data_IF_531062369986
#
_entry.id   IF_531062369986
#
_cell.length_a   1.000
_cell.length_b   1.000
_cell.length_c   1.000
_cell.angle_alpha   90.00
_cell.angle_beta   90.00
_cell.angle_gamma   90.00
#
_symmetry.space_group_name_H-M   'P 1'
#
loop_
_entity.id
_entity.type
_entity.pdbx_description
1 polymer ?
#
# COMPACT_ATOMS: atom_id res chain seq x y z
N UNK A 1 -26.40 3.80 -58.58
CA UNK A 1 -25.68 4.41 -56.95
C UNK A 1 -24.28 4.79 -57.64
N UNK A 2 -23.79 5.33 -57.84
CA UNK A 2 -22.77 6.19 -58.48
C UNK A 2 -21.57 5.41 -57.53
N UNK A 3 -21.07 4.96 -58.63
CA UNK A 3 -19.09 4.56 -57.96
C UNK A 3 -18.39 5.48 -57.49
N UNK A 4 -18.57 6.48 -57.66
CA UNK A 4 -17.76 7.58 -56.68
C UNK A 4 -18.17 7.91 -55.33
N UNK A 5 -19.44 8.16 -55.27
CA UNK A 5 -19.69 7.91 -53.69
C UNK A 5 -19.49 6.49 -53.00
N UNK A 6 -19.36 5.55 -53.68
CA UNK A 6 -18.67 4.40 -52.46
C UNK A 6 -17.27 4.74 -52.40
N UNK A 7 -16.35 5.13 -53.24
CA UNK A 7 -15.05 5.29 -53.27
C UNK A 7 -14.65 5.97 -51.87
N UNK A 8 -15.29 7.56 -51.71
CA UNK A 8 -15.87 8.49 -50.76
C UNK A 8 -15.54 7.66 -49.27
N UNK A 9 -16.76 7.18 -49.29
CA UNK A 9 -17.27 6.20 -47.67
C UNK A 9 -16.13 5.43 -47.56
N UNK A 10 -15.49 4.92 -48.16
CA UNK A 10 -14.30 3.73 -48.10
C UNK A 10 -12.87 4.77 -47.77
N UNK A 11 -12.82 5.69 -48.43
CA UNK A 11 -11.45 6.76 -47.72
C UNK A 11 -11.63 7.13 -46.11
N UNK A 12 -13.21 7.89 -45.95
CA UNK A 12 -13.56 8.35 -45.18
C UNK A 12 -13.76 7.27 -43.61
N UNK A 13 -13.64 6.14 -43.77
CA UNK A 13 -13.69 4.87 -42.97
C UNK A 13 -12.11 4.43 -42.53
N UNK A 14 -11.44 4.49 -43.50
CA UNK A 14 -9.95 4.10 -43.27
C UNK A 14 -9.18 5.30 -42.62
N UNK A 15 -9.72 6.48 -42.83
CA UNK A 15 -9.32 6.97 -42.16
C UNK A 15 -9.55 7.23 -40.65
N UNK A 16 -10.94 7.09 -40.33
CA UNK A 16 -11.95 7.33 -39.17
C UNK A 16 -10.86 5.74 -38.17
N UNK A 17 -10.75 5.22 -38.92
CA UNK A 17 -10.00 3.80 -38.11
C UNK A 17 -8.84 4.19 -37.85
N UNK A 18 -8.05 4.63 -38.75
CA UNK A 18 -6.36 5.26 -38.63
C UNK A 18 -6.38 6.10 -37.38
N UNK A 19 -7.63 7.21 -37.84
CA UNK A 19 -7.23 8.52 -36.66
C UNK A 19 -7.40 7.39 -35.18
N UNK A 20 -8.74 6.46 -34.87
CA UNK A 20 -9.17 5.73 -33.75
C UNK A 20 -7.50 5.07 -33.15
N UNK A 21 -7.47 4.33 -34.53
CA UNK A 21 -5.66 3.66 -33.80
C UNK A 21 -4.67 4.23 -33.15
N UNK A 22 -4.66 5.78 -34.37
CA UNK A 22 -3.60 6.54 -33.95
C UNK A 22 -3.39 7.37 -32.13
N UNK A 23 -4.93 7.67 -32.12
CA UNK A 23 -5.42 8.22 -30.71
C UNK A 23 -5.46 7.25 -29.70
N UNK A 24 -5.82 6.08 -29.72
CA UNK A 24 -5.64 4.88 -28.92
C UNK A 24 -4.12 4.45 -28.11
N UNK A 25 -3.13 4.65 -29.38
CA UNK A 25 -2.36 4.60 -29.60
C UNK A 25 -1.48 5.51 -28.54
N UNK A 26 -1.59 6.62 -29.06
CA UNK A 26 -0.79 7.93 -28.42
C UNK A 26 -1.32 7.87 -26.33
N UNK A 27 -2.87 7.83 -26.70
CA UNK A 27 -3.29 7.70 -24.70
C UNK A 27 -2.66 6.76 -24.31
N UNK A 28 -2.44 5.26 -24.50
CA UNK A 28 -1.38 4.43 -24.35
C UNK A 28 0.15 4.89 -23.79
N UNK A 29 0.52 5.25 -24.50
CA UNK A 29 2.02 6.29 -25.09
C UNK A 29 2.48 6.80 -23.78
N UNK A 30 0.91 7.94 -23.29
CA UNK A 30 0.90 8.81 -22.11
C UNK A 30 0.73 8.34 -20.81
N UNK A 31 -0.22 6.86 -21.03
CA UNK A 31 -0.43 6.34 -19.61
C UNK A 31 0.93 5.65 -19.16
N UNK A 32 2.08 5.20 -20.11
CA UNK A 32 2.90 4.24 -19.77
C UNK A 32 4.26 4.95 -19.51
N UNK A 33 4.03 6.50 -20.66
CA UNK A 33 5.54 7.38 -19.61
C UNK A 33 4.76 8.16 -18.29
N UNK A 34 3.87 8.44 -17.82
CA UNK A 34 3.07 8.84 -16.97
C UNK A 34 3.43 7.94 -15.84
N UNK A 35 2.97 6.59 -15.66
CA UNK A 35 3.37 5.51 -14.98
C UNK A 35 5.08 5.86 -14.62
N UNK A 36 6.22 6.06 -15.84
CA UNK A 36 7.51 5.59 -15.53
C UNK A 36 8.34 6.76 -14.99
N UNK A 37 7.42 7.81 -15.23
CA UNK A 37 7.81 9.21 -14.60
C UNK A 37 7.39 9.51 -12.70
N UNK A 38 6.12 8.58 -13.01
CA UNK A 38 5.65 8.57 -11.81
C UNK A 38 6.17 7.87 -10.38
N UNK A 39 6.61 6.95 -11.22
CA UNK A 39 7.51 5.73 -10.05
C UNK A 39 9.00 5.48 -10.50
N UNK A 40 9.56 6.67 -11.05
CA UNK A 40 10.81 6.72 -11.83
C UNK A 40 11.45 5.21 -12.32
N UNK A 41 10.44 4.81 -13.01
CA UNK A 41 11.07 3.43 -13.56
C UNK A 41 12.06 3.23 -14.45
N UNK A 42 12.93 2.40 -14.66
CA UNK A 42 13.66 2.28 -16.04
C UNK A 42 12.97 1.71 -17.49
N UNK A 43 13.27 1.79 -18.52
CA UNK A 43 12.48 0.88 -19.77
C UNK A 43 12.73 -0.60 -19.62
N UNK A 44 13.42 -1.52 -18.82
CA UNK A 44 12.91 -2.53 -18.41
C UNK A 44 12.21 -2.85 -17.83
N UNK A 45 11.98 -2.00 -16.69
CA UNK A 45 10.88 -2.80 -15.27
C UNK A 45 9.18 -2.10 -16.24
N UNK A 46 9.42 -0.88 -17.37
CA UNK A 46 8.14 -0.44 -17.96
C UNK A 46 8.31 -1.90 -18.55
N UNK A 47 8.54 -2.51 -19.73
CA UNK A 47 8.98 -3.70 -20.22
C UNK A 47 7.75 -4.86 -19.61
N UNK A 48 8.44 -4.76 -18.71
CA UNK A 48 7.78 -6.09 -17.41
C UNK A 48 6.02 -5.99 -17.07
N UNK A 49 5.57 -4.54 -17.72
CA UNK A 49 4.19 -4.18 -17.27
C UNK A 49 3.33 -4.78 -18.70
N UNK A 50 2.10 -4.97 -18.16
CA UNK A 50 1.35 -5.19 -19.38
C UNK A 50 0.18 -3.32 -19.53
N UNK A 51 -0.47 -3.61 -20.28
CA UNK A 51 -1.27 -2.67 -20.46
C UNK A 51 -2.77 -2.01 -19.50
N UNK A 52 -3.01 -3.69 -19.35
CA UNK A 52 -3.89 -3.44 -18.14
C UNK A 52 -3.35 -3.35 -16.70
N UNK A 53 -1.90 -3.42 -16.47
CA UNK A 53 -1.43 -3.43 -15.28
C UNK A 53 -0.64 -1.53 -14.95
N UNK A 54 -0.84 -1.25 -16.23
CA UNK A 54 -0.23 0.69 -16.65
C UNK A 54 -1.26 1.46 -16.15
N UNK A 55 -2.71 0.97 -17.06
CA UNK A 55 -4.15 1.41 -16.33
C UNK A 55 -4.50 1.47 -15.01
N UNK A 56 -3.97 0.56 -14.05
CA UNK A 56 -4.49 0.41 -13.12
C UNK A 56 -3.48 0.99 -12.38
N UNK A 57 -2.29 0.97 -12.46
CA UNK A 57 -1.02 2.04 -11.73
C UNK A 57 -1.56 3.38 -11.87
N UNK A 58 -2.00 3.82 -12.62
CA UNK A 58 -2.81 5.20 -13.72
C UNK A 58 -3.99 5.71 -12.67
N UNK A 59 -4.65 4.88 -12.84
CA UNK A 59 -5.84 4.94 -11.83
C UNK A 59 -5.68 4.94 -10.51
N UNK A 60 -5.20 4.34 -10.12
CA UNK A 60 -4.22 4.35 -8.53
C UNK A 60 -4.24 5.47 -7.84
N UNK A 61 -3.17 6.09 -8.63
CA UNK A 61 -2.69 6.85 -8.51
C UNK A 61 -3.51 8.44 -8.09
N UNK A 62 -4.41 8.36 -9.55
CA UNK A 62 -5.50 9.69 -9.55
C UNK A 62 -6.48 9.07 -8.63
N UNK A 63 -6.95 8.42 -7.75
CA UNK A 63 -7.87 7.95 -7.00
C UNK A 63 -7.17 8.52 -5.95
N UNK A 64 -5.75 8.29 -5.38
CA UNK A 64 -5.02 8.55 -4.09
C UNK A 64 -5.23 10.07 -4.27
N UNK A 65 -4.85 11.22 -5.06
CA UNK A 65 -5.07 12.36 -5.07
C UNK A 65 -6.40 13.41 -5.10
N UNK A 66 -7.15 12.43 -5.10
CA UNK A 66 -8.51 13.51 -5.93
C UNK A 66 -9.49 12.84 -4.54
N UNK A 67 -9.35 12.51 -3.52
CA UNK A 67 -10.05 12.08 -2.61
C UNK A 67 -9.41 11.82 -1.38
N UNK A 68 -10.18 12.89 0.22
CA UNK A 68 -10.28 12.69 1.09
C UNK A 68 -10.39 10.96 1.64
N UNK A 69 -8.76 10.41 1.98
CA UNK A 69 -9.43 8.91 2.25
C UNK A 69 -9.55 9.41 4.13
N UNK A 70 -10.90 8.17 4.40
CA UNK A 70 -11.66 7.99 5.42
C UNK A 70 -10.21 6.89 5.84
N UNK A 71 -9.81 7.91 7.64
CA UNK A 71 -9.00 6.78 8.65
C UNK A 71 -9.44 5.98 8.62
N UNK A 72 -8.60 4.78 8.95
CA UNK A 72 -9.30 2.99 9.48
C UNK A 72 -10.05 3.29 10.86
N UNK A 73 -10.92 2.92 10.75
CA UNK A 73 -12.51 3.15 11.62
C UNK A 73 -12.12 1.68 12.68
N UNK A 74 -12.40 1.88 13.99
CA UNK A 74 -12.13 -0.14 15.03
C UNK A 74 -12.91 -1.08 14.03
N UNK A 75 -13.84 -0.89 13.06
CA UNK A 75 -15.24 -1.81 13.51
C UNK A 75 -15.29 -2.34 12.37
N UNK A 76 -14.21 -2.67 11.25
CA UNK A 76 -14.11 -3.24 9.94
C UNK A 76 -13.73 -2.30 8.70
N UNK A 77 -12.93 -3.00 7.74
CA UNK A 77 -12.35 -2.42 6.79
C UNK A 77 -13.13 -2.60 5.96
N UNK A 78 -14.20 -2.02 4.64
CA UNK A 78 -14.74 -2.45 3.65
C UNK A 78 -13.91 -3.18 2.95
N UNK A 79 -13.02 -3.99 2.52
CA UNK A 79 -12.49 -4.49 1.73
C UNK A 79 -12.63 -4.55 0.06
N UNK A 80 -13.77 -4.37 -0.32
CA UNK A 80 -13.96 -3.98 -1.36
C UNK A 80 -13.67 -2.81 -2.36
N UNK A 81 -13.11 -2.00 -0.86
CA UNK A 81 -12.92 -0.71 -1.55
C UNK A 81 -11.05 -0.79 -1.29
N UNK A 82 -10.16 -1.91 -0.91
CA UNK A 82 -9.29 -1.30 -0.91
C UNK A 82 -8.49 -1.92 -1.85
N UNK A 83 -7.65 -0.12 -2.65
CA UNK A 83 -7.32 -0.18 -4.38
C UNK A 83 -6.68 -0.87 -4.72
N UNK A 84 -6.31 -1.81 -5.47
CA UNK A 84 -5.38 -2.55 -6.20
C UNK A 84 -5.38 -3.82 -5.60
N UNK A 85 -6.21 -4.30 -4.86
CA UNK A 85 -6.46 -5.40 -4.07
C UNK A 85 -7.97 -6.18 -4.75
N UNK A 86 -7.75 -7.64 -5.48
CA UNK A 86 -8.29 -8.29 -6.05
C UNK A 86 -8.27 -9.77 -4.77
N UNK A 87 -9.53 -10.02 -4.87
CA UNK A 87 -9.33 -11.32 -3.94
C UNK A 87 -10.76 -11.73 -4.26
N UNK A 88 -11.36 -13.01 -3.84
CA UNK A 88 -12.23 -14.12 -4.54
C UNK A 88 -12.93 -14.04 -2.89
N UNK A 89 -14.32 -13.61 -2.79
CA UNK A 89 -14.69 -13.66 -1.40
C UNK A 89 -15.44 -15.38 -1.26
N UNK A 90 -14.03 -16.05 -1.07
CA UNK A 90 -14.28 -17.25 -0.78
C UNK A 90 -14.31 -17.58 0.63
N UNK A 91 -14.64 -18.38 1.16
CA UNK A 91 -14.61 -19.09 2.71
C UNK A 91 -13.36 -20.38 2.48
N UNK A 92 -13.14 -20.18 1.41
CA UNK A 92 -11.67 -21.59 1.35
C UNK A 92 -11.15 -20.99 0.17
N UNK A 93 -9.37 -20.49 0.46
CA UNK A 93 -8.64 -19.71 -0.92
C UNK A 93 -7.22 -21.23 -0.77
N UNK A 94 -7.10 -22.09 -1.27
CA UNK A 94 -6.12 -22.60 -1.68
C UNK A 94 -5.96 -23.39 -0.66
N UNK A 95 -6.95 -24.38 0.06
CA UNK A 95 -6.64 -24.78 1.22
C UNK A 95 -7.05 -24.13 2.63
N UNK A 96 -6.71 -23.09 2.71
CA UNK A 96 -6.98 -21.92 4.09
C UNK A 96 -8.22 -21.73 4.17
N UNK A 97 -9.13 -22.21 4.92
CA UNK A 97 -10.24 -22.03 5.69
C UNK A 97 -10.53 -20.67 6.16
N UNK A 98 -11.36 -19.53 5.70
CA UNK A 98 -11.06 -17.58 5.88
C UNK A 98 -12.00 -17.65 6.67
N UNK A 99 -12.13 -16.66 7.49
CA UNK A 99 -10.98 -15.92 7.88
C UNK A 99 -9.96 -16.90 8.66
N UNK A 100 -8.98 -16.90 8.65
CA UNK A 100 -7.88 -17.83 9.76
C UNK A 100 -7.29 -17.27 10.58
N UNK A 101 -7.32 -17.59 11.87
CA UNK A 101 -6.46 -17.08 13.20
C UNK A 101 -5.29 -17.90 12.90
N UNK A 102 -4.39 -17.02 13.09
CA UNK A 102 -3.21 -17.08 12.59
C UNK A 102 -2.41 -17.79 13.92
N UNK A 103 -2.01 -18.88 14.38
CA UNK A 103 -1.75 -19.53 15.41
C UNK A 103 -0.69 -18.91 16.57
N UNK A 104 -0.77 -18.43 17.76
CA UNK A 104 0.26 -18.40 18.78
C UNK A 104 0.43 -16.75 18.44
N UNK A 105 -0.46 -16.08 17.76
CA UNK A 105 -0.59 -14.45 17.21
C UNK A 105 -1.98 -14.29 18.05
N UNK A 106 -2.33 -12.97 17.46
CA UNK A 106 -3.52 -11.92 17.38
C UNK A 106 -4.33 -11.72 16.22
N UNK A 107 -3.40 -12.29 15.52
CA UNK A 107 -3.48 -11.85 13.78
C UNK A 107 -4.31 -12.91 13.27
N UNK A 108 -5.44 -12.18 12.38
CA UNK A 108 -5.98 -13.02 11.64
C UNK A 108 -6.32 -12.87 9.93
N UNK A 109 -6.50 -13.70 9.05
CA UNK A 109 -6.18 -13.45 7.92
C UNK A 109 -7.12 -13.45 7.41
N UNK A 110 -7.96 -11.93 6.75
CA UNK A 110 -9.19 -12.25 6.03
C UNK A 110 -9.83 -12.57 5.19
N UNK A 111 -8.35 -12.09 4.29
CA UNK A 111 -8.39 -12.41 3.01
C UNK A 111 -7.34 -12.92 2.67
N UNK A 112 -7.07 -13.46 1.31
CA UNK A 112 -5.80 -13.71 0.45
C UNK A 112 -6.24 -13.25 -1.23
N UNK A 113 -5.33 -12.82 -1.48
CA UNK A 113 -5.06 -12.18 -3.00
C UNK A 113 -4.47 -11.45 -3.52
N UNK A 114 -4.39 -11.20 -4.63
CA UNK A 114 -3.57 -10.23 -5.49
C UNK A 114 -3.18 -8.79 -5.36
N UNK A 115 -2.07 -8.03 -5.35
CA UNK A 115 -1.79 -6.46 -5.47
C UNK A 115 -1.17 -6.24 -6.34
N UNK A 116 -1.70 -5.06 -7.00
CA UNK A 116 -1.25 -4.07 -7.79
C UNK A 116 -1.08 -3.25 -7.83
N UNK A 117 -0.17 -2.38 -7.42
CA UNK A 117 0.19 -0.85 -6.97
C UNK A 117 1.67 -0.49 -6.19
N UNK A 118 2.09 -0.21 -5.66
CA UNK A 118 2.78 0.73 -5.03
C UNK A 118 3.59 -0.47 -3.85
N UNK A 119 4.54 -1.00 -3.94
CA UNK A 119 5.17 -2.01 -3.02
C UNK A 119 6.14 -0.99 -1.79
N UNK A 120 5.05 -1.53 -0.83
CA UNK A 120 5.30 -0.44 0.62
C UNK A 120 6.63 -1.78 1.19
N UNK A 121 6.76 -2.93 1.06
CA UNK A 121 7.11 -3.92 1.99
C UNK A 121 8.72 -3.93 1.92
N UNK A 122 9.34 -3.04 0.90
CA UNK A 122 10.81 -2.59 0.82
C UNK A 122 11.31 -1.32 0.73
N UNK A 123 9.87 -0.24 1.01
CA UNK A 123 10.01 1.46 1.48
C UNK A 123 10.73 1.88 0.25
N UNK A 124 10.37 1.42 -0.89
CA UNK A 124 10.95 1.18 -2.75
C UNK A 124 9.71 2.32 -3.26
N UNK A 125 8.41 1.76 -2.84
CA UNK A 125 7.32 2.24 -3.36
C UNK A 125 7.55 2.40 -4.89
N UNK A 126 7.71 1.52 -5.33
CA UNK A 126 7.91 0.98 -6.61
C UNK A 126 6.72 0.46 -7.37
N UNK A 127 6.45 -0.26 -8.14
CA UNK A 127 4.94 -0.28 -8.28
C UNK A 127 5.46 -1.67 -8.86
N UNK A 128 4.36 -2.61 -8.52
CA UNK A 128 4.60 -4.48 -8.51
C UNK A 128 2.87 -4.50 -9.30
N UNK A 129 2.96 -5.22 -9.81
CA UNK A 129 2.19 -6.57 -10.41
C UNK A 129 1.39 -7.57 -9.50
N UNK A 130 -0.02 -8.40 -9.68
CA UNK A 130 0.20 -9.51 -9.05
C UNK A 130 0.74 -9.86 -7.80
N UNK A 131 1.15 -9.65 -6.95
CA UNK A 131 1.79 -9.80 -5.34
C UNK A 131 0.74 -10.56 -4.95
N UNK A 132 1.39 -11.77 -4.42
CA UNK A 132 0.54 -12.35 -3.38
C UNK A 132 0.19 -11.31 -1.67
N UNK A 133 -0.85 -11.93 -1.38
CA UNK A 133 -0.89 -10.37 -0.72
C UNK A 133 -2.13 -11.27 0.18
N UNK A 134 -2.13 -10.59 1.80
CA UNK A 134 -3.10 -10.72 2.56
C UNK A 134 -3.75 -9.75 3.43
N UNK A 135 -4.79 -9.36 3.71
CA UNK A 135 -5.57 -8.81 4.28
C UNK A 135 -5.50 -9.35 6.10
N UNK A 136 -5.04 -8.60 6.82
CA UNK A 136 -4.48 -9.32 8.45
C UNK A 136 -4.92 -8.30 8.94
N UNK A 137 -5.73 -8.65 10.52
CA UNK A 137 -6.31 -8.19 10.84
C UNK A 137 -5.89 -7.87 12.52
N UNK A 138 -5.47 -6.90 13.36
CA UNK A 138 -4.80 -7.42 14.42
C UNK A 138 -6.40 -7.50 15.33
N UNK A 139 -6.94 -8.76 15.71
CA UNK A 139 -7.92 -9.26 16.72
C UNK A 139 -7.94 -8.90 18.12
N UNK A 140 -6.38 -8.22 18.42
CA UNK A 140 -6.30 -7.99 19.95
C UNK A 140 -6.79 -6.56 20.37
N UNK A 141 -6.56 -6.30 21.71
CA UNK A 141 -6.84 -4.83 22.28
C UNK A 141 -5.31 -4.48 22.47
N UNK A 142 -4.16 -5.01 22.26
CA UNK A 142 -2.84 -4.80 21.98
C UNK A 142 -2.38 -4.23 20.99
N UNK A 143 -1.93 -3.45 20.19
CA UNK A 143 -0.37 -3.09 19.35
C UNK A 143 -0.11 -4.53 19.31
N UNK A 144 0.27 -4.63 17.59
CA UNK A 144 1.23 -5.79 17.14
C UNK A 144 2.27 -5.22 16.94
N UNK A 145 3.32 -4.93 17.59
CA UNK A 145 4.32 -3.87 17.00
C UNK A 145 5.16 -4.60 16.37
N UNK A 146 5.31 -6.33 15.92
CA UNK A 146 5.79 -7.11 14.74
C UNK A 146 5.19 -8.36 14.99
N UNK A 147 4.43 -8.71 13.30
CA UNK A 147 4.19 -10.03 13.44
C UNK A 147 4.60 -10.59 11.83
N UNK A 148 5.13 -11.83 11.85
CA UNK A 148 5.45 -12.63 11.03
C UNK A 148 4.80 -13.50 10.53
N UNK A 149 4.38 -13.76 9.38
CA UNK A 149 3.10 -15.32 9.10
C UNK A 149 4.50 -15.69 7.71
N UNK A 150 4.80 -17.03 8.13
CA UNK A 150 5.25 -17.78 7.15
C UNK A 150 3.82 -18.95 6.22
N UNK A 151 3.97 -18.94 5.01
CA UNK A 151 3.00 -19.89 4.45
C UNK A 151 3.87 -20.47 3.22
N UNK A 152 3.83 -21.50 3.00
CA UNK A 152 3.98 -22.15 1.81
C UNK A 152 3.34 -22.35 0.63
N UNK A 153 3.43 -21.84 -0.35
CA UNK A 153 2.78 -21.83 -1.61
C UNK A 153 3.56 -23.26 -2.38
N UNK A 154 2.42 -23.98 -3.23
CA UNK A 154 2.44 -25.37 -4.08
C UNK A 154 3.47 -26.19 -2.80
N UNK A 155 3.86 -25.99 -1.77
CA UNK A 155 4.52 -26.76 -0.83
C UNK A 155 6.27 -26.51 -1.10
N UNK A 156 6.31 -26.09 -2.09
CA UNK A 156 8.09 -25.97 -2.25
C UNK A 156 8.56 -23.84 -2.59
N UNK A 157 7.42 -23.34 -2.89
CA UNK A 157 7.67 -21.46 -2.07
C UNK A 157 7.41 -21.44 -1.00
N UNK A 158 8.35 -20.62 0.10
CA UNK A 158 8.35 -19.95 1.03
C UNK A 158 7.81 -18.10 1.11
N UNK A 159 6.40 -18.07 1.32
CA UNK A 159 6.06 -16.64 1.00
C UNK A 159 5.96 -16.34 2.59
N UNK A 160 6.55 -14.76 3.36
CA UNK A 160 6.75 -13.73 4.19
C UNK A 160 5.75 -12.50 4.04
N UNK A 161 5.18 -12.77 5.35
CA UNK A 161 4.39 -11.38 5.56
C UNK A 161 4.76 -11.12 6.94
N UNK A 162 5.42 -9.85 7.02
CA UNK A 162 5.55 -9.30 8.20
C UNK A 162 4.45 -7.39 8.11
N UNK A 163 4.32 -7.68 9.64
CA UNK A 163 3.32 -6.56 9.64
C UNK A 163 3.75 -5.76 11.21
N UNK A 164 4.15 -4.55 11.31
CA UNK A 164 4.80 -3.39 11.85
C UNK A 164 3.52 -2.21 12.43
N UNK A 165 3.50 -1.80 13.57
CA UNK A 165 3.02 -1.32 14.62
C UNK A 165 1.69 -1.33 14.29
N UNK A 166 0.78 -2.44 13.87
CA UNK A 166 -0.75 -3.04 13.35
C UNK A 166 -1.41 -2.43 14.78
N UNK A 167 -2.22 -0.95 15.00
CA UNK A 167 -3.26 -0.85 16.21
C UNK A 167 -4.22 -1.54 16.10
N UNK A 168 -4.61 -1.55 17.33
CA UNK A 168 -5.61 -2.77 18.03
C UNK A 168 -7.05 -2.63 17.26
N UNK A 169 -7.98 -3.68 16.76
CA UNK A 169 -8.90 -3.84 15.86
C UNK A 169 -8.78 -3.09 14.39
N UNK A 170 -7.36 -3.17 14.18
CA UNK A 170 -7.26 -3.02 12.88
C UNK A 170 -6.80 -3.69 11.90
N UNK A 171 -7.48 -3.57 10.30
CA UNK A 171 -6.37 -4.30 9.18
C UNK A 171 -5.19 -3.65 8.32
N UNK A 172 -4.55 -4.47 7.85
CA UNK A 172 -3.72 -3.93 7.06
C UNK A 172 -3.42 -4.68 5.66
N UNK A 173 -3.38 -3.80 4.32
CA UNK A 173 -3.06 -5.03 3.26
C UNK A 173 -1.38 -5.52 3.05
N UNK A 174 -0.71 -6.83 3.55
CA UNK A 174 0.12 -6.88 3.29
C UNK A 174 0.71 -7.97 2.17
N UNK A 175 1.78 -7.22 1.36
CA UNK A 175 2.15 -8.40 0.08
C UNK A 175 3.46 -9.15 0.80
N UNK A 176 2.93 -10.25 -0.40
CA UNK A 176 4.61 -11.23 0.22
C UNK A 176 5.97 -9.94 0.12
N UNK A 177 6.71 -10.09 1.15
CA UNK A 177 8.30 -9.73 1.40
C UNK A 177 9.20 -9.28 0.80
N UNK A 178 8.80 -10.11 -0.41
CA UNK A 178 10.03 -10.05 -1.56
C UNK A 178 9.51 -9.28 -2.95
N UNK A 179 8.05 -9.29 -2.99
CA UNK A 179 7.21 -9.04 -4.22
C UNK A 179 7.21 -9.63 -5.57
N UNK A 180 8.19 -11.19 -5.12
CA UNK A 180 8.50 -11.99 -5.80
C UNK A 180 7.49 -13.45 -6.10
N UNK A 181 6.62 -13.55 -5.48
CA UNK A 181 5.53 -14.74 -5.35
C UNK A 181 4.32 -13.60 -5.91
N UNK A 182 4.12 -14.17 -6.88
CA UNK A 182 2.82 -14.18 -7.60
C UNK A 182 1.43 -14.48 -6.68
N UNK A 183 -0.11 -13.83 -7.18
CA UNK A 183 -0.49 -14.46 -6.61
C UNK A 183 -1.27 -15.69 -7.38
N UNK A 184 -1.95 -16.74 -7.85
CA UNK A 184 -2.64 -17.66 -8.59
C UNK A 184 -3.61 -18.38 -7.69
N UNK A 185 -4.76 -17.87 -8.47
CA UNK A 185 -6.17 -18.97 -8.33
C UNK A 185 -6.20 -20.39 -7.61
N UNK A 186 -5.40 -21.06 -8.05
CA UNK A 186 -5.05 -22.22 -8.74
C UNK A 186 -4.02 -22.61 -7.39
N UNK A 187 -3.20 -21.91 -6.57
CA UNK A 187 -2.31 -22.39 -5.78
C UNK A 187 -2.83 -22.68 -4.60
N UNK A 188 -1.72 -23.76 -3.80
CA UNK A 188 -2.36 -24.55 -2.27
C UNK A 188 -1.72 -23.01 -1.08
N UNK A 189 -1.89 -23.08 -0.77
CA UNK A 189 -1.23 -22.22 0.81
C UNK A 189 -1.66 -23.53 1.96
N UNK A 190 -0.43 -23.38 2.63
CA UNK A 190 -0.46 -23.97 3.73
C UNK A 190 0.30 -23.35 5.04
N UNK A 191 -0.42 -23.03 6.26
CA UNK A 191 0.56 -22.16 7.38
C UNK A 191 1.64 -23.15 7.69
N UNK A 192 2.83 -22.40 7.76
CA UNK A 192 3.99 -23.20 8.54
C UNK A 192 4.09 -22.67 10.08
N UNK A 193 4.47 -21.05 10.19
CA UNK A 193 4.69 -20.76 11.30
C UNK A 193 4.54 -18.67 11.36
N UNK A 194 4.91 -18.78 12.70
CA UNK A 194 4.34 -17.18 12.77
C UNK A 194 5.36 -16.37 14.34
N UNK A 195 5.45 -15.70 14.18
CA UNK A 195 5.95 -14.71 15.44
C UNK A 195 5.38 -13.66 15.64
N UNK A 196 5.18 -13.33 16.93
CA UNK A 196 4.63 -11.58 17.42
C UNK A 196 5.49 -11.20 18.48
N UNK A 197 5.64 -10.05 18.81
CA UNK A 197 5.82 -9.03 19.80
C UNK A 197 4.66 -8.08 19.92
N UNK A 198 4.04 -7.50 20.77
CA UNK A 198 3.23 -7.23 21.60
C UNK A 198 3.90 -5.36 22.17
N UNK A 199 3.08 -4.13 21.82
CA UNK A 199 3.01 -2.96 22.96
C UNK A 199 1.36 -3.04 23.42
N UNK A 200 1.57 -2.48 24.95
CA UNK A 200 0.03 -2.23 25.46
C UNK A 200 -0.21 -1.15 24.34
N UNK A 201 0.38 0.20 24.43
CA UNK A 201 -0.27 1.29 23.74
C UNK A 201 0.90 2.28 22.81
N UNK A 202 0.63 2.55 21.76
CA UNK A 202 1.64 3.31 21.09
C UNK A 202 1.18 4.81 21.65
N UNK A 203 2.00 5.73 21.82
CA UNK A 203 2.20 7.27 22.12
C UNK A 203 2.41 7.93 21.51
N UNK A 204 1.91 8.92 21.33
CA UNK A 204 2.11 10.59 20.31
C UNK A 204 2.83 11.48 21.71
N UNK A 205 3.22 11.15 22.94
CA UNK A 205 4.24 11.50 23.62
C UNK A 205 4.20 13.50 23.35
N UNK A 206 2.42 13.33 23.99
CA UNK A 206 1.90 14.68 23.60
C UNK A 206 2.53 15.85 24.68
N UNK A 207 3.23 15.18 25.81
CA UNK A 207 3.74 15.99 27.03
C UNK A 207 5.20 16.26 26.58
N UNK A 208 6.15 15.76 25.26
CA UNK A 208 6.84 16.03 24.67
C UNK A 208 7.24 16.56 23.58
N UNK A 209 6.25 16.01 22.48
CA UNK A 209 6.22 16.52 21.29
C UNK A 209 4.68 16.67 20.85
N UNK A 210 4.89 18.67 19.96
CA UNK A 210 3.60 18.41 19.91
C UNK A 210 3.68 18.26 17.89
N UNK A 211 2.64 17.76 17.37
CA UNK A 211 3.17 17.50 15.40
C UNK A 211 2.47 19.31 14.90
N UNK A 212 2.95 19.65 14.29
CA UNK A 212 3.10 21.03 13.85
C UNK A 212 2.81 20.83 12.72
N UNK A 213 3.07 20.00 11.70
CA UNK A 213 3.02 20.24 10.67
C UNK A 213 2.98 18.80 9.56
N UNK A 214 1.52 18.99 8.98
CA UNK A 214 1.80 17.31 8.46
C UNK A 214 1.08 17.48 6.27
N UNK A 215 1.86 17.76 5.87
CA UNK A 215 2.22 17.91 4.53
C UNK A 215 2.71 17.12 3.95
N UNK A 216 2.39 16.59 2.36
CA UNK A 216 2.96 16.00 1.65
C UNK A 216 4.62 16.15 1.67
N UNK A 217 4.91 15.12 1.89
CA UNK A 217 7.02 14.50 1.68
C UNK A 217 7.41 15.73 3.51
N UNK A 218 6.48 16.37 4.25
CA UNK A 218 7.04 17.05 5.44
C UNK A 218 6.22 16.63 6.30
N UNK A 219 7.05 16.32 7.58
CA UNK A 219 6.38 16.36 8.81
C UNK A 219 6.96 17.38 9.85
N UNK A 220 6.23 18.04 10.38
CA UNK A 220 6.57 19.34 11.66
C UNK A 220 6.82 18.51 13.04
N UNK A 221 7.21 18.99 14.00
CA UNK A 221 7.06 18.68 15.20
C UNK A 221 7.80 20.16 16.03
N UNK A 222 7.51 20.44 17.45
CA UNK A 222 7.56 21.29 18.33
C UNK A 222 7.73 20.20 19.81
N UNK A 223 9.01 20.92 20.09
CA UNK A 223 9.73 20.43 21.29
C UNK A 223 9.12 20.79 22.42
N UNK A 224 7.38 20.14 23.33
CA UNK A 224 7.21 20.71 24.57
C UNK A 224 7.42 20.40 25.93
N UNK A 225 8.64 19.43 25.75
CA UNK A 225 8.98 19.12 27.06
C UNK A 225 9.52 19.90 28.07
N UNK A 226 9.92 20.95 27.84
CA UNK A 226 10.65 21.72 28.47
C UNK A 226 12.29 21.23 28.37
N UNK A 227 12.48 20.57 27.86
CA UNK A 227 14.52 19.92 27.56
C UNK A 227 14.52 19.52 26.58
N UNK A 228 16.01 19.32 26.60
CA UNK A 228 16.53 19.29 24.59
C UNK A 228 16.12 17.76 24.58
N UNK A 229 15.92 17.23 23.47
CA UNK A 229 15.43 15.88 23.34
C UNK A 229 16.59 15.64 22.12
N UNK A 230 17.73 14.53 22.26
CA UNK A 230 18.09 14.36 21.56
C UNK A 230 17.95 14.01 20.43
N UNK A 231 16.98 12.53 20.27
CA UNK A 231 16.33 12.21 19.14
C UNK A 231 14.84 11.88 18.99
N UNK A 232 14.00 12.30 18.32
CA UNK A 232 12.72 12.05 18.17
C UNK A 232 12.24 11.18 16.78
N UNK A 233 11.79 10.18 16.69
CA UNK A 233 11.02 9.51 15.87
C UNK A 233 10.00 9.70 16.03
N UNK A 234 9.08 10.15 14.38
CA UNK A 234 7.59 10.05 14.33
C UNK A 234 7.22 9.29 13.23
N UNK A 235 6.41 7.70 13.65
CA UNK A 235 6.47 6.58 12.86
C UNK A 235 4.66 7.15 12.43
N UNK A 236 4.44 6.26 10.90
CA UNK A 236 3.40 6.63 10.32
C UNK A 236 3.04 5.43 9.33
N UNK A 237 2.30 5.09 9.14
CA UNK A 237 1.82 4.03 7.82
C UNK A 237 0.51 4.70 6.70
N UNK A 238 0.76 4.03 5.43
CA UNK A 238 -0.26 4.50 5.07
C UNK A 238 -1.59 3.84 5.03
N UNK A 239 -2.48 4.54 4.64
CA UNK A 239 -4.02 3.80 4.41
C UNK A 239 -4.94 3.81 3.21
N UNK A 240 -5.75 2.88 3.13
CA UNK A 240 -6.32 2.98 2.13
C UNK A 240 -8.29 3.30 2.14
N UNK A 241 -8.49 3.77 1.39
CA UNK A 241 -10.15 4.20 1.53
C UNK A 241 -10.96 2.84 2.06
N UNK A 242 -10.94 1.53 1.89
CA UNK A 242 -12.00 1.23 2.52
C UNK A 242 -11.10 0.90 3.97
N UNK A 243 -10.52 2.12 4.71
CA UNK A 243 -9.96 1.84 5.97
C UNK A 243 -9.04 0.60 6.42
N UNK A 244 -8.27 0.28 5.77
CA UNK A 244 -7.11 -0.44 5.88
C UNK A 244 -5.81 0.19 6.20
N UNK A 245 -4.89 -0.13 6.38
CA UNK A 245 -3.58 0.04 6.17
C UNK A 245 -3.03 -0.43 5.02
N UNK A 246 -1.99 0.38 4.23
CA UNK A 246 -1.28 -0.18 3.04
C UNK A 246 0.07 -0.87 3.52
N UNK A 247 0.75 -2.16 3.32
CA UNK A 247 1.63 -2.52 3.53
C UNK A 247 1.86 -3.24 5.13
N UNK A 248 2.88 -4.28 5.43
CA UNK A 248 2.89 -4.30 6.47
C UNK A 248 3.94 -3.54 7.32
N UNK A 249 5.04 -2.54 6.71
CA UNK A 249 5.98 -2.27 7.69
C UNK A 249 5.44 -0.56 7.67
N UNK A 250 6.21 0.27 8.81
CA UNK A 250 5.87 1.37 9.35
C UNK A 250 7.13 2.38 8.78
N UNK A 251 6.93 3.25 8.28
CA UNK A 251 7.66 3.91 8.06
C UNK A 251 8.17 5.20 9.08
N UNK A 252 9.52 5.74 9.33
CA UNK A 252 9.63 6.88 10.57
C UNK A 252 10.42 7.97 9.48
N UNK A 253 10.13 8.95 10.47
CA UNK A 253 11.05 10.58 10.28
C UNK A 253 11.95 10.64 11.39
N UNK A 254 13.36 11.02 11.50
CA UNK A 254 13.93 10.91 12.22
C UNK A 254 14.09 12.69 12.17
N UNK A 255 14.14 13.42 13.82
CA UNK A 255 14.53 14.41 14.32
C UNK A 255 15.70 14.42 15.38
N UNK A 256 16.76 15.31 15.30
CA UNK A 256 18.04 15.18 16.05
C UNK A 256 18.28 16.44 16.90
N UNK A 257 18.72 16.40 17.56
CA UNK A 257 19.26 17.60 18.98
C UNK A 257 18.01 18.96 18.87
N UNK A 258 16.58 18.13 18.86
CA UNK A 258 15.50 19.10 19.06
C UNK A 258 15.73 20.11 20.19
N UNK A 259 15.98 21.47 20.35
CA UNK A 259 15.84 22.00 21.42
C UNK A 259 14.57 22.63 22.11
N UNK A 260 14.71 22.61 23.56
CA UNK A 260 13.50 23.00 24.11
C UNK A 260 12.77 24.58 23.55
N UNK A 261 11.81 23.97 23.53
CA UNK A 261 10.48 24.98 22.91
C UNK A 261 10.80 25.17 21.20
N UNK A 262 11.78 24.12 20.16
CA UNK A 262 12.10 24.65 18.95
C UNK A 262 11.07 23.74 18.45
N UNK A 263 10.85 24.63 17.05
CA UNK A 263 9.90 23.91 16.37
C UNK A 263 11.28 23.64 15.31
N UNK A 264 10.69 22.73 14.34
CA UNK A 264 11.60 21.90 13.20
C UNK A 264 11.16 20.96 12.47
N UNK A 265 11.19 20.91 11.15
CA UNK A 265 10.51 20.22 9.91
C UNK A 265 11.81 19.26 9.12
N UNK A 266 11.12 18.05 8.78
CA UNK A 266 12.07 17.02 8.02
C UNK A 266 11.36 16.89 6.92
N UNK A 267 11.85 16.55 5.90
CA UNK A 267 11.44 15.85 4.74
C UNK A 267 11.35 14.62 4.84
N UNK A 268 10.48 13.85 3.84
CA UNK A 268 9.81 12.27 4.23
C UNK A 268 9.44 12.31 2.67
N UNK A 269 9.71 11.14 1.65
CA UNK A 269 9.15 10.61 0.35
C UNK A 269 7.89 10.07 0.51
N UNK A 270 7.99 9.29 1.72
CA UNK A 270 6.60 8.47 2.21
C UNK A 270 5.54 8.86 2.68
N UNK A 271 5.66 10.61 2.97
CA UNK A 271 3.94 11.06 4.04
C UNK A 271 3.66 11.92 2.94
N UNK A 272 1.87 11.30 2.55
CA UNK A 272 1.03 12.04 1.90
C UNK A 272 -0.32 12.48 3.37
N UNK A 273 -0.32 13.74 3.26
CA UNK A 273 -1.65 14.09 4.52
C UNK A 273 -2.31 13.70 4.07
N UNK A 274 -2.95 13.23 3.15
CA UNK A 274 -4.46 12.66 2.93
C UNK A 274 -4.58 11.47 3.05
N UNK A 275 -3.06 10.44 3.41
CA UNK A 275 -3.69 8.73 2.96
C UNK A 275 -2.53 8.30 3.90
N UNK A 276 -1.61 9.10 4.95
CA UNK A 276 -1.25 8.62 5.90
C UNK A 276 -1.42 9.57 7.25
N UNK A 277 -1.03 7.83 8.05
CA UNK A 277 -1.76 8.32 9.74
C UNK A 277 -0.29 8.11 10.49
N UNK A 278 -0.24 8.89 11.05
CA UNK A 278 0.89 9.45 12.34
C UNK A 278 0.35 8.34 13.65
N UNK A 279 1.05 6.87 13.77
CA UNK A 279 0.64 6.36 15.15
C UNK A 279 1.32 6.25 16.05
N UNK A 280 2.70 6.63 16.28
CA UNK A 280 3.63 6.93 17.11
C UNK A 280 4.66 7.83 17.17
N UNK A 281 4.70 8.41 18.50
CA UNK A 281 6.33 9.27 18.63
C UNK A 281 6.99 8.44 19.22
N UNK A 282 8.50 8.45 19.69
CA UNK A 282 9.34 8.12 20.66
C UNK A 282 10.62 9.15 20.78
N UNK A 283 10.79 9.41 21.85
CA UNK A 283 11.42 10.95 22.25
C UNK A 283 12.79 10.55 23.11
N UNK A 284 13.84 10.93 22.94
CA UNK A 284 14.87 10.31 23.91
C UNK A 284 15.96 11.64 24.47
#
# INVERSE_FOLDING_TARGET
MNKKKIGIIAVVCIAAIGIGFYINKSKKEEARNKVKEDYNLSEEEMNKLTDEEVDKLTNNKTKVESKEVKKPTKDSAEVDKIAGFNYEDQKKVGGLKLPYSVEKTDLVIENIGQYTGQFIEDGSDKPVANVLSLLVKNNSNKVVQYGEINIKVNGNKNAVFKVTNLPPKTSTLVMESTGKIEFNKDDKYKYVDSIQAKLNNMSLMKDKVQITKQEDGVIGIKNVSGKDLGTVYVYYKYFQEGGAYLGGITYRVKFENVKAGASVEEKTSHFSKNSSEILMVDAF
#
